data_IF_685710915768
#
_entry.id   IF_685710915768
#
_cell.length_a   1.000
_cell.length_b   1.000
_cell.length_c   1.000
_cell.angle_alpha   90.00
_cell.angle_beta   90.00
_cell.angle_gamma   90.00
#
_symmetry.space_group_name_H-M   'P 1'
#
loop_
_entity.id
_entity.type
_entity.pdbx_description
1 polymer ?
#
# COMPACT_ATOMS: atom_id res chain seq x y z
N UNK A 1 -12.94 -8.01 -17.29
CA UNK A 1 -12.13 -6.75 -17.48
C UNK A 1 -10.64 -6.78 -17.54
N UNK A 2 -10.44 -6.99 -15.90
CA UNK A 2 -9.01 -7.04 -15.56
C UNK A 2 -7.74 -7.96 -16.79
N UNK A 3 -8.19 -8.89 -16.80
CA UNK A 3 -7.32 -9.70 -17.37
C UNK A 3 -7.04 -8.98 -18.83
N UNK A 4 -8.53 -8.77 -19.52
CA UNK A 4 -8.20 -8.32 -20.78
C UNK A 4 -7.64 -6.54 -20.69
N UNK A 5 -7.88 -5.66 -19.74
CA UNK A 5 -6.88 -4.24 -19.28
C UNK A 5 -5.26 -5.07 -19.20
N UNK A 6 -5.07 -5.94 -18.97
CA UNK A 6 -3.10 -6.45 -18.49
C UNK A 6 -3.12 -7.48 -20.45
N UNK A 7 -3.55 -7.82 -20.78
CA UNK A 7 -3.40 -7.95 -21.90
C UNK A 7 -3.15 -7.17 -22.67
N UNK A 8 -4.02 -6.22 -23.19
CA UNK A 8 -4.00 -4.69 -24.42
C UNK A 8 -2.73 -4.35 -23.37
N UNK A 9 -2.29 -3.89 -22.18
CA UNK A 9 -1.36 -2.83 -21.60
C UNK A 9 0.06 -4.30 -22.55
N UNK A 10 0.15 -5.47 -22.29
CA UNK A 10 1.19 -6.23 -23.07
C UNK A 10 1.31 -6.14 -24.57
N UNK A 11 -0.10 -5.92 -24.93
CA UNK A 11 0.00 -6.12 -26.71
C UNK A 11 0.43 -4.55 -27.19
N UNK A 12 0.19 -3.02 -26.07
CA UNK A 12 0.76 -2.27 -26.60
C UNK A 12 2.19 -1.99 -26.22
N UNK A 13 2.78 -2.24 -25.28
CA UNK A 13 4.29 -2.93 -25.07
C UNK A 13 5.16 -3.57 -25.85
N UNK A 14 4.52 -4.43 -26.51
CA UNK A 14 4.75 -5.12 -27.64
C UNK A 14 5.25 -4.48 -28.83
N UNK A 15 3.99 -3.92 -29.14
CA UNK A 15 3.63 -2.69 -30.41
C UNK A 15 4.63 -1.89 -30.61
N UNK A 16 4.73 -1.13 -29.40
CA UNK A 16 6.02 0.09 -28.74
C UNK A 16 7.45 -0.02 -28.97
N UNK A 17 7.62 -1.50 -28.40
CA UNK A 17 9.11 -2.32 -28.55
C UNK A 17 9.23 -2.87 -29.72
N UNK A 18 8.56 -2.61 -31.02
CA UNK A 18 8.83 -3.15 -32.49
C UNK A 18 9.17 -4.78 -32.24
N UNK A 19 8.88 -5.46 -31.26
CA UNK A 19 8.81 -6.75 -31.29
C UNK A 19 7.63 -7.59 -31.89
N UNK A 20 8.24 -8.51 -32.40
CA UNK A 20 7.47 -9.75 -33.22
C UNK A 20 6.04 -10.12 -32.02
N UNK A 21 4.60 -10.10 -33.26
CA UNK A 21 3.74 -10.58 -32.44
C UNK A 21 3.61 -12.25 -31.61
N UNK A 22 4.85 -12.54 -32.72
CA UNK A 22 4.77 -13.88 -32.72
C UNK A 22 4.86 -14.98 -30.94
N UNK A 23 5.61 -13.55 -30.36
CA UNK A 23 5.73 -14.11 -28.42
C UNK A 23 3.67 -14.34 -27.72
N UNK A 24 3.08 -13.64 -28.70
CA UNK A 24 2.03 -12.98 -27.71
C UNK A 24 0.38 -14.29 -28.95
N UNK A 25 0.66 -14.87 -29.68
CA UNK A 25 -0.13 -15.70 -29.85
C UNK A 25 -0.48 -17.02 -28.99
N UNK A 26 0.03 -17.45 -28.25
CA UNK A 26 -1.12 -17.78 -26.45
C UNK A 26 -0.90 -17.01 -25.72
N UNK A 27 -1.42 -15.66 -25.70
CA UNK A 27 -2.04 -14.67 -25.18
C UNK A 27 -3.22 -14.26 -25.55
N UNK A 28 -3.09 -14.08 -27.06
CA UNK A 28 -3.94 -13.88 -28.06
C UNK A 28 -5.29 -14.88 -27.82
N UNK A 29 -4.66 -16.15 -28.20
CA UNK A 29 -5.93 -17.38 -27.86
C UNK A 29 -6.77 -17.17 -25.92
N UNK A 30 -6.11 -16.70 -24.74
CA UNK A 30 -6.59 -16.54 -24.06
C UNK A 30 -7.11 -15.22 -24.04
N UNK A 31 -7.04 -14.37 -24.78
CA UNK A 31 -8.14 -12.79 -24.32
C UNK A 31 -9.14 -13.59 -25.44
N UNK A 32 -8.79 -13.96 -26.35
CA UNK A 32 -10.16 -14.52 -27.22
C UNK A 32 -11.10 -15.39 -26.30
N UNK A 33 -10.43 -16.08 -25.22
CA UNK A 33 -11.50 -17.48 -24.66
C UNK A 33 -12.24 -16.21 -23.45
N UNK A 34 -11.25 -15.13 -23.04
CA UNK A 34 -12.18 -14.52 -22.15
C UNK A 34 -13.08 -13.59 -22.43
N UNK A 35 -13.14 -13.00 -23.94
CA UNK A 35 -14.12 -12.28 -24.50
C UNK A 35 -15.31 -13.73 -24.85
N UNK A 36 -15.27 -14.66 -25.13
CA UNK A 36 -16.08 -15.54 -25.18
C UNK A 36 -16.95 -15.98 -23.94
N UNK A 37 -16.07 -15.91 -22.64
CA UNK A 37 -16.67 -16.43 -21.33
C UNK A 37 -17.50 -15.15 -20.82
N UNK A 38 -16.90 -13.98 -21.46
CA UNK A 38 -17.70 -12.53 -21.04
C UNK A 38 -19.34 -12.71 -21.71
N UNK A 39 -19.26 -12.83 -23.16
CA UNK A 39 -20.11 -13.21 -23.89
C UNK A 39 -21.06 -14.24 -23.57
N UNK A 40 -21.19 -15.47 -22.52
CA UNK A 40 -21.38 -16.15 -22.06
C UNK A 40 -22.21 -16.12 -20.72
N UNK A 41 -21.97 -15.15 -19.69
CA UNK A 41 -22.25 -14.70 -18.43
C UNK A 41 -21.72 -15.93 -17.91
N UNK A 42 -20.55 -16.18 -17.83
CA UNK A 42 -19.46 -16.90 -17.28
C UNK A 42 -18.66 -15.83 -16.64
N UNK A 43 -18.74 -14.70 -16.34
CA UNK A 43 -17.30 -13.81 -16.10
C UNK A 43 -16.78 -14.39 -14.58
N UNK A 44 -17.32 -14.91 -13.79
CA UNK A 44 -17.47 -15.54 -11.94
C UNK A 44 -16.04 -17.32 -12.43
N UNK A 45 -16.61 -17.44 -13.16
CA UNK A 45 -15.17 -18.53 -13.78
C UNK A 45 -14.38 -17.95 -14.85
N UNK A 46 -14.05 -16.85 -15.48
CA UNK A 46 -12.98 -16.59 -16.07
C UNK A 46 -11.94 -15.87 -14.80
N UNK A 47 -12.56 -15.34 -13.43
CA UNK A 47 -11.96 -14.46 -13.02
C UNK A 47 -10.97 -15.63 -11.71
N UNK A 48 -11.70 -17.11 -12.19
CA UNK A 48 -11.07 -18.33 -11.29
C UNK A 48 -9.88 -18.44 -11.85
N UNK A 49 -10.23 -18.79 -13.29
CA UNK A 49 -8.64 -19.38 -14.18
C UNK A 49 -7.89 -18.41 -14.35
N UNK A 50 -7.89 -17.53 -14.26
CA UNK A 50 -6.73 -16.28 -14.46
C UNK A 50 -6.95 -15.23 -13.30
N UNK A 51 -7.31 -15.34 -11.92
CA UNK A 51 -6.62 -15.18 -10.50
C UNK A 51 -5.64 -16.16 -10.20
N UNK A 52 -4.47 -16.36 -9.98
CA UNK A 52 -3.44 -16.97 -9.39
C UNK A 52 -4.66 -17.09 -8.16
N UNK A 53 -4.67 -19.03 -8.50
CA UNK A 53 -5.96 -19.66 -7.11
C UNK A 53 -4.91 -19.39 -5.77
N UNK A 54 -5.36 -18.92 -5.22
CA UNK A 54 -4.94 -18.77 -3.59
C UNK A 54 -3.88 -17.59 -3.84
N UNK A 55 -3.98 -16.44 -3.61
CA UNK A 55 -3.12 -15.20 -3.51
C UNK A 55 -2.52 -15.40 -2.18
N UNK A 56 -2.14 -16.50 -1.34
CA UNK A 56 -1.34 -16.56 0.18
C UNK A 56 -1.00 -14.61 0.63
N UNK A 57 -1.22 -13.72 -0.22
CA UNK A 57 -0.68 -12.67 0.45
C UNK A 57 -1.71 -12.00 1.43
N UNK A 58 -1.10 -11.50 2.51
CA UNK A 58 -1.72 -11.22 3.53
C UNK A 58 -1.61 -9.62 3.77
N UNK A 59 -2.66 -9.32 4.61
CA UNK A 59 -2.25 -7.42 4.90
C UNK A 59 -1.93 -7.44 6.03
N UNK A 60 -1.24 -6.52 6.58
CA UNK A 60 -0.75 -5.77 7.83
C UNK A 60 -1.43 -4.61 7.77
N UNK A 61 -2.12 -4.44 8.80
CA UNK A 61 -2.60 -2.56 8.49
C UNK A 61 -1.73 -2.14 10.58
N UNK A 62 -1.41 -0.93 10.33
CA UNK A 62 -0.96 -0.32 11.21
C UNK A 62 -2.43 0.92 11.99
N UNK A 63 -2.94 0.63 12.94
CA UNK A 63 -3.81 0.74 13.10
C UNK A 63 -3.90 1.76 14.81
N UNK A 64 -2.57 1.54 15.38
CA UNK A 64 -2.40 1.59 16.57
C UNK A 64 -2.66 3.05 16.98
N UNK A 65 -2.72 3.99 16.07
CA UNK A 65 -2.53 5.40 16.58
C UNK A 65 -4.04 6.39 17.07
N UNK A 66 -4.33 7.20 18.10
CA UNK A 66 -5.27 7.76 18.08
C UNK A 66 -5.97 8.70 17.24
N UNK A 67 -5.08 9.32 17.02
CA UNK A 67 -5.36 10.48 15.61
C UNK A 67 -5.91 11.83 16.39
N UNK A 68 -4.84 12.52 17.26
CA UNK A 68 -5.59 13.23 18.44
C UNK A 68 -6.21 14.40 17.62
N UNK A 69 -5.74 15.01 16.15
CA UNK A 69 -5.98 16.26 15.31
C UNK A 69 -7.27 16.01 14.90
N UNK A 70 -7.93 14.52 15.36
CA UNK A 70 -9.41 14.79 14.51
C UNK A 70 -10.25 15.41 15.99
N UNK A 71 -9.65 15.43 17.20
CA UNK A 71 -10.46 15.99 18.11
C UNK A 71 -11.34 14.95 18.90
N UNK A 72 -12.82 15.40 19.10
CA UNK A 72 -13.67 14.98 19.48
C UNK A 72 -14.45 13.45 19.15
N UNK A 73 -13.68 13.66 17.72
CA UNK A 73 -14.30 12.20 16.97
C UNK A 73 -13.45 10.67 17.00
N UNK A 74 -12.48 11.19 17.89
CA UNK A 74 -11.43 9.61 18.52
C UNK A 74 -11.60 10.08 19.70
N UNK A 75 -12.28 10.49 20.28
CA UNK A 75 -12.41 10.28 21.80
C UNK A 75 -13.04 8.91 22.56
N UNK A 76 -13.90 8.37 21.63
CA UNK A 76 -14.60 6.56 22.80
C UNK A 76 -13.63 5.78 21.27
N UNK A 77 -13.10 6.56 19.97
CA UNK A 77 -12.07 5.28 19.30
C UNK A 77 -11.59 5.87 18.55
N UNK A 78 -10.07 5.06 17.78
CA UNK A 78 -9.31 5.19 17.17
C UNK A 78 -9.52 5.55 15.84
N UNK A 79 -8.88 6.40 15.25
CA UNK A 79 -8.77 6.92 13.53
C UNK A 79 -9.09 6.28 12.98
N UNK A 80 -8.89 5.17 12.86
CA UNK A 80 -9.21 3.98 11.64
C UNK A 80 -10.70 3.82 11.84
N UNK A 81 -11.33 4.33 12.98
CA UNK A 81 -12.67 3.76 13.49
C UNK A 81 -13.72 5.22 12.81
N UNK A 82 -12.93 6.22 12.62
CA UNK A 82 -13.89 7.38 11.85
C UNK A 82 -14.60 6.78 11.12
N UNK A 83 -16.10 7.12 11.26
CA UNK A 83 -16.68 7.26 10.24
C UNK A 83 -16.76 8.29 8.76
N UNK A 84 -16.60 6.84 7.49
CA UNK A 84 -16.56 7.99 6.30
C UNK A 84 -17.62 7.49 5.45
N UNK A 85 -18.84 8.11 5.11
CA UNK A 85 -20.42 7.56 3.97
C UNK A 85 -20.92 6.40 5.23
N UNK A 86 -20.96 6.58 6.46
CA UNK A 86 -21.57 5.63 7.37
C UNK A 86 -20.45 4.35 7.09
N UNK A 87 -19.67 4.37 6.91
CA UNK A 87 -18.89 2.91 7.04
C UNK A 87 -17.65 3.53 7.89
N UNK A 88 -16.53 3.05 8.59
CA UNK A 88 -15.36 3.00 9.48
C UNK A 88 -14.37 3.02 8.43
N UNK A 89 -13.17 3.92 8.90
CA UNK A 89 -12.09 4.26 7.66
C UNK A 89 -11.41 2.10 7.57
N UNK A 90 -10.76 1.86 8.78
CA UNK A 90 -10.92 0.65 8.55
C UNK A 90 -11.86 -0.79 7.62
N UNK A 91 -12.96 -0.14 7.68
CA UNK A 91 -13.51 -1.59 6.97
C UNK A 91 -13.78 -1.21 5.79
N UNK A 92 -13.23 0.06 5.07
CA UNK A 92 -13.29 0.71 3.67
C UNK A 92 -11.62 -0.03 3.15
N UNK A 93 -10.85 0.05 3.98
CA UNK A 93 -9.93 -0.22 3.60
C UNK A 93 -9.63 -1.71 3.32
N UNK A 94 -10.14 -2.46 4.91
CA UNK A 94 -10.35 -4.07 4.42
C UNK A 94 -11.31 -4.23 3.32
N UNK A 95 -12.34 -3.63 2.82
CA UNK A 95 -13.23 -3.98 1.61
C UNK A 95 -12.24 -4.38 0.37
N UNK A 96 -11.88 -2.51 0.36
CA UNK A 96 -10.60 -2.59 -1.07
C UNK A 96 -9.61 -4.16 -0.53
N UNK A 97 -8.85 -4.52 0.35
CA UNK A 97 -8.05 -5.43 0.26
C UNK A 97 -8.90 -6.93 -0.45
N UNK A 98 -10.18 -7.14 0.27
CA UNK A 98 -10.99 -8.05 0.02
C UNK A 98 -11.62 -8.50 -1.67
N UNK A 99 -11.41 -6.96 -2.25
CA UNK A 99 -11.80 -6.67 -3.91
C UNK A 99 -10.70 -7.68 -4.58
N UNK A 100 -9.52 -7.00 -3.95
CA UNK A 100 -8.07 -7.51 -4.53
C UNK A 100 -7.92 -9.08 -4.29
N UNK A 101 -8.69 -9.79 -3.36
CA UNK A 101 -8.91 -11.31 -2.95
C UNK A 101 -7.98 -11.84 -1.81
N UNK A 102 -7.18 -10.37 -1.19
CA UNK A 102 -6.62 -10.41 0.09
C UNK A 102 -7.39 -10.56 1.11
N UNK A 103 -7.55 -11.65 2.15
CA UNK A 103 -8.91 -12.21 2.71
C UNK A 103 -7.76 -12.23 4.11
N UNK A 104 -7.16 -12.73 4.51
CA UNK A 104 -5.83 -12.65 5.56
C UNK A 104 -5.43 -11.38 5.89
N UNK A 105 -5.77 -10.43 6.50
CA UNK A 105 -6.01 -9.33 7.03
C UNK A 105 -5.64 -9.31 8.55
N UNK A 106 -4.48 -8.68 9.18
CA UNK A 106 -3.92 -8.47 10.18
C UNK A 106 -4.00 -6.75 10.67
N UNK A 107 -4.35 -6.67 12.01
CA UNK A 107 -4.74 -5.46 12.32
C UNK A 107 -3.98 -5.51 13.93
N UNK A 108 -2.72 -4.43 13.98
CA UNK A 108 -2.30 -3.56 14.77
C UNK A 108 -3.05 -2.91 15.57
N UNK A 109 -3.64 -3.03 16.59
CA UNK A 109 -4.21 -1.75 17.38
C UNK A 109 -3.95 -1.42 18.62
N UNK A 110 -4.08 -0.44 19.40
CA UNK A 110 -4.03 0.25 20.76
C UNK A 110 -5.07 0.98 21.37
N UNK A 111 -4.66 2.35 21.02
CA UNK A 111 -5.78 3.38 21.42
C UNK A 111 -7.35 3.14 21.12
N UNK A 112 -8.22 2.51 22.43
CA UNK A 112 -9.44 2.11 22.14
C UNK A 112 -9.41 1.04 21.43
N UNK A 113 -8.79 0.21 21.88
CA UNK A 113 -9.02 -1.56 20.94
C UNK A 113 -10.01 -2.23 21.16
N UNK A 114 -10.90 -2.23 22.02
CA UNK A 114 -12.20 -2.76 22.16
C UNK A 114 -13.19 -2.02 21.26
N UNK A 115 -13.13 -0.97 20.48
CA UNK A 115 -13.90 -0.48 19.73
C UNK A 115 -13.54 -1.08 18.32
N UNK A 116 -12.27 -1.19 18.17
CA UNK A 116 -11.84 -2.13 16.52
C UNK A 116 -12.12 -3.57 16.67
N UNK A 117 -13.43 -3.57 15.79
CA UNK A 117 -13.87 -5.53 16.34
C UNK A 117 -14.54 -5.48 14.57
N UNK A 118 -14.17 -5.86 13.64
CA UNK A 118 -14.40 -5.89 12.51
C UNK A 118 -14.44 -7.93 12.46
N UNK A 119 -15.38 -8.55 11.61
CA UNK A 119 -15.68 -9.70 11.44
C UNK A 119 -14.30 -9.86 10.46
N UNK A 120 -13.70 -11.18 10.77
CA UNK A 120 -13.38 -11.97 10.05
C UNK A 120 -11.25 -10.99 9.36
N UNK A 121 -11.33 -10.46 10.69
CA UNK A 121 -9.74 -9.79 11.18
C UNK A 121 -9.39 -10.27 12.03
N UNK A 122 -7.80 -10.08 11.92
CA UNK A 122 -6.67 -11.04 13.11
C UNK A 122 -6.53 -9.82 13.95
N UNK A 123 -6.50 -10.01 14.88
CA UNK A 123 -6.08 -8.30 15.89
C UNK A 123 -4.92 -8.76 16.61
N UNK A 124 -3.89 -7.89 16.19
CA UNK A 124 -2.66 -8.06 17.39
C UNK A 124 -3.08 -6.66 18.00
N UNK A 125 -2.58 -6.76 19.68
CA UNK A 125 -2.60 -5.41 20.37
C UNK A 125 -1.19 -4.50 20.47
N UNK A 126 -0.77 -3.66 20.71
CA UNK A 126 -0.12 -2.56 20.70
C UNK A 126 -0.55 -1.79 22.17
N UNK A 127 -0.94 -2.34 23.19
CA UNK A 127 -0.43 -1.75 24.67
C UNK A 127 0.25 -0.20 24.88
N UNK A 128 1.73 -1.02 24.69
CA UNK A 128 2.51 0.29 24.77
C UNK A 128 2.77 1.35 23.53
N UNK A 129 1.72 1.55 22.59
CA UNK A 129 1.47 2.66 21.71
C UNK A 129 1.80 3.98 21.66
N UNK A 130 1.49 4.48 23.14
CA UNK A 130 1.65 5.94 23.63
C UNK A 130 3.77 5.85 23.54
N UNK A 131 3.83 5.18 23.68
CA UNK A 131 5.61 5.03 24.05
C UNK A 131 6.14 4.15 23.21
N UNK A 132 5.56 3.89 21.88
CA UNK A 132 6.62 2.71 20.76
C UNK A 132 6.18 3.76 19.55
N UNK A 133 6.74 3.26 18.73
CA UNK A 133 6.62 3.52 17.24
C UNK A 133 6.25 2.50 16.71
N UNK A 134 6.41 3.15 14.82
CA UNK A 134 6.03 1.95 13.96
C UNK A 134 6.11 0.65 14.06
N UNK A 135 7.48 0.36 14.43
CA UNK A 135 8.01 -0.57 14.25
C UNK A 135 7.76 -1.37 15.59
N UNK A 136 7.88 -1.15 16.49
CA UNK A 136 7.24 -1.85 17.42
C UNK A 136 6.26 -2.28 16.90
N UNK A 137 4.74 -1.39 16.80
CA UNK A 137 3.21 -1.89 16.40
C UNK A 137 3.54 -2.77 15.12
N UNK A 138 4.27 -2.71 14.43
CA UNK A 138 4.45 -3.54 13.35
C UNK A 138 5.07 -4.74 13.77
N UNK A 139 6.02 -4.78 15.37
CA UNK A 139 6.51 -6.20 15.23
C UNK A 139 5.84 -7.37 16.71
N UNK A 140 4.34 -6.80 16.98
CA UNK A 140 3.48 -7.25 17.22
C UNK A 140 2.59 -8.14 16.53
N UNK A 141 3.03 -7.91 15.01
CA UNK A 141 2.30 -8.46 13.76
C UNK A 141 3.59 -9.77 13.10
N UNK A 142 4.96 -9.48 13.66
CA UNK A 142 5.72 -10.40 12.83
C UNK A 142 5.85 -11.90 12.19
N UNK A 143 4.88 -11.85 13.33
CA UNK A 143 4.74 -13.57 12.61
C UNK A 143 3.92 -13.67 11.33
N UNK A 144 2.93 -12.70 10.73
CA UNK A 144 2.51 -12.44 9.79
C UNK A 144 3.27 -11.80 8.33
N UNK A 145 4.45 -11.39 8.88
CA UNK A 145 5.08 -10.82 7.71
C UNK A 145 5.57 -11.80 6.97
N UNK A 146 5.01 -12.89 6.31
CA UNK A 146 5.80 -14.27 5.76
C UNK A 146 5.08 -14.17 4.25
N UNK A 147 5.83 -14.96 3.37
CA UNK A 147 5.09 -15.07 1.98
C UNK A 147 5.27 -13.60 1.60
N UNK A 148 4.28 -13.12 0.88
CA UNK A 148 3.86 -12.38 -0.21
C UNK A 148 2.72 -11.24 1.15
N UNK A 149 3.51 -10.00 1.38
CA UNK A 149 2.33 -9.11 2.42
C UNK A 149 1.97 -7.78 1.55
N UNK A 150 0.76 -6.83 1.54
CA UNK A 150 0.74 -5.69 2.10
C UNK A 150 1.15 -5.29 3.08
N UNK A 151 1.82 -3.80 3.35
CA UNK A 151 1.61 -3.07 4.59
C UNK A 151 1.09 -1.87 4.60
N UNK A 152 0.06 -1.28 5.23
CA UNK A 152 -0.92 -0.66 5.52
C UNK A 152 -0.67 0.28 6.66
N UNK A 153 -0.81 1.51 6.68
CA UNK A 153 -1.48 2.46 7.37
C UNK A 153 -3.36 2.67 7.64
N UNK A 154 -3.42 2.53 8.52
CA UNK A 154 -4.84 1.99 8.66
C UNK A 154 -6.14 3.86 8.54
N UNK A 155 -5.82 4.22 8.43
CA UNK A 155 -6.13 5.91 8.32
C UNK A 155 -5.96 6.27 6.76
N UNK A 156 -5.66 5.59 5.47
CA UNK A 156 -5.23 5.76 4.72
C UNK A 156 -6.49 5.23 3.52
N UNK A 157 -7.70 6.06 2.57
CA UNK A 157 -7.85 5.34 1.35
C UNK A 157 -6.93 5.87 0.37
N UNK A 158 -7.47 4.99 -0.74
CA UNK A 158 -7.39 4.80 -2.11
C UNK A 158 -7.78 4.49 -3.00
N UNK A 159 -7.80 4.43 -4.44
CA UNK A 159 -8.80 3.67 -5.39
C UNK A 159 -7.92 2.44 -5.77
N UNK A 160 -8.94 1.10 -5.84
CA UNK A 160 -8.62 0.15 -6.05
C UNK A 160 -7.67 0.41 -6.81
N UNK A 161 -7.22 0.87 -8.21
CA UNK A 161 -6.52 0.55 -9.00
C UNK A 161 -4.75 0.52 -8.16
N UNK A 162 -4.85 1.51 -7.75
CA UNK A 162 -3.12 1.38 -6.48
C UNK A 162 -2.86 0.33 -6.28
N UNK A 163 -3.55 -0.65 -5.81
CA UNK A 163 -3.35 -1.75 -4.98
C UNK A 163 -2.90 -2.61 -6.36
N UNK A 164 -3.96 -2.39 -7.22
CA UNK A 164 -3.76 -3.54 -7.93
C UNK A 164 -2.04 -2.74 -9.30
N UNK A 165 -2.08 -2.38 -9.47
CA UNK A 165 -0.81 -1.41 -10.09
C UNK A 165 0.16 -2.12 -8.76
N UNK A 166 0.24 -2.06 -7.54
CA UNK A 166 1.21 -2.42 -6.75
C UNK A 166 0.96 -3.90 -6.21
N UNK A 167 0.22 -4.73 -6.90
CA UNK A 167 0.21 -6.11 -6.46
C UNK A 167 1.11 -6.81 -7.54
N UNK A 168 0.88 -6.07 -9.07
CA UNK A 168 1.31 -6.59 -10.18
C UNK A 168 2.93 -6.19 -10.63
N UNK A 169 3.55 -4.62 -9.70
CA UNK A 169 4.46 -4.41 -9.82
C UNK A 169 5.86 -5.51 -9.07
N UNK A 170 6.76 -5.80 -10.37
CA UNK A 170 8.01 -6.56 -9.58
C UNK A 170 8.78 -5.35 -8.53
N UNK A 171 9.67 -6.49 -8.29
CA UNK A 171 10.41 -6.31 -6.76
C UNK A 171 10.32 -7.26 -5.47
N UNK A 172 10.63 -6.74 -4.68
CA UNK A 172 11.13 -7.12 -3.44
C UNK A 172 10.50 -6.74 -2.06
N UNK A 173 10.69 -5.42 -2.22
CA UNK A 173 10.16 -4.58 -1.27
C UNK A 173 9.84 -3.55 -1.86
N UNK A 174 8.12 -2.80 -2.42
CA UNK A 174 7.90 -1.53 -3.62
C UNK A 174 7.05 -1.18 -2.64
N UNK A 175 7.32 -0.02 -2.34
CA UNK A 175 6.57 1.51 -1.96
C UNK A 175 5.33 2.12 -2.98
N UNK A 176 4.95 3.12 -2.72
CA UNK A 176 3.55 3.77 -3.22
C UNK A 176 3.72 5.01 -3.50
N UNK A 177 4.32 5.97 -3.84
CA UNK A 177 4.43 6.93 -3.93
C UNK A 177 3.64 8.18 -4.33
N UNK A 178 3.12 9.22 -3.79
CA UNK A 178 2.53 10.17 -4.71
C UNK A 178 3.60 11.33 -4.95
N UNK A 179 3.36 11.31 -6.69
CA UNK A 179 4.66 11.90 -7.36
C UNK A 179 3.73 13.43 -7.34
N UNK A 180 2.14 13.82 -7.14
CA UNK A 180 1.33 14.85 -7.40
C UNK A 180 1.43 15.49 -5.93
N UNK A 181 1.90 15.17 -4.98
CA UNK A 181 1.81 15.84 -3.60
C UNK A 181 1.87 17.05 -3.49
N UNK A 182 2.48 17.80 -3.76
CA UNK A 182 2.80 19.09 -3.95
C UNK A 182 1.69 19.80 -4.43
N UNK A 183 0.50 19.55 -5.31
CA UNK A 183 -0.82 20.39 -5.53
C UNK A 183 -1.92 19.46 -4.78
N UNK A 184 -1.71 18.99 -3.53
CA UNK A 184 -2.54 18.21 -2.92
C UNK A 184 -2.87 19.38 -1.56
N UNK A 185 -1.80 20.26 -1.19
CA UNK A 185 -1.70 20.68 -0.45
C UNK A 185 -1.19 22.14 -0.42
N UNK A 186 -1.97 22.99 -0.48
CA UNK A 186 -1.05 24.29 -0.40
C UNK A 186 -0.47 25.19 0.94
N UNK A 187 -0.38 24.25 1.61
CA UNK A 187 0.67 24.30 2.85
C UNK A 187 1.48 23.28 3.11
N UNK A 188 2.69 23.26 2.65
CA UNK A 188 3.44 22.01 3.00
C UNK A 188 4.35 21.90 4.11
N UNK A 189 4.17 22.84 5.19
CA UNK A 189 4.75 22.76 6.49
C UNK A 189 3.12 22.00 7.09
N UNK A 190 2.20 22.18 6.72
CA UNK A 190 0.91 22.00 7.39
C UNK A 190 0.89 20.82 7.98
N UNK A 191 1.45 19.67 7.06
CA UNK A 191 2.01 18.01 8.68
C UNK A 191 3.38 18.44 7.96
N UNK A 192 3.99 17.04 8.93
CA UNK A 192 5.25 15.72 8.50
C UNK A 192 4.73 14.61 7.25
N UNK A 193 5.39 14.26 6.50
CA UNK A 193 5.55 13.98 5.08
C UNK A 193 6.22 12.76 5.09
N UNK A 194 6.08 12.03 4.45
CA UNK A 194 7.10 10.64 4.28
C UNK A 194 7.40 10.66 3.03
N UNK A 195 8.36 11.92 2.56
CA UNK A 195 9.41 12.17 1.24
C UNK A 195 10.17 11.07 0.98
N UNK A 196 9.84 10.44 -0.35
CA UNK A 196 11.20 9.97 -0.92
C UNK A 196 11.89 10.78 -2.43
N UNK A 197 13.07 10.28 -2.10
CA UNK A 197 13.86 10.59 -3.06
C UNK A 197 14.52 9.03 -4.61
N UNK A 198 13.98 8.44 -5.30
CA UNK A 198 13.94 7.83 -6.16
C UNK A 198 15.28 8.35 -7.50
N UNK A 199 15.48 6.98 -8.01
CA UNK A 199 16.52 7.41 -9.06
C UNK A 199 16.28 8.01 -10.69
N UNK A 200 14.98 8.22 -10.38
CA UNK A 200 14.23 8.46 -11.56
C UNK A 200 13.04 9.50 -11.05
N UNK A 201 12.73 10.70 -11.70
CA UNK A 201 11.81 11.38 -11.28
C UNK A 201 10.42 10.64 -11.83
N UNK A 202 9.46 11.03 -11.52
CA UNK A 202 8.12 11.16 -12.46
C UNK A 202 7.76 11.44 -13.48
N UNK A 203 7.41 10.73 -14.61
CA UNK A 203 6.89 10.88 -15.96
C UNK A 203 5.70 10.81 -16.62
N UNK A 204 4.62 11.91 -16.64
CA UNK A 204 4.01 12.03 -17.47
C UNK A 204 3.44 11.14 -18.67
N UNK A 205 4.88 10.44 -19.56
CA UNK A 205 4.49 9.53 -20.45
C UNK A 205 3.84 8.36 -20.42
N UNK A 206 2.75 8.58 -21.24
CA UNK A 206 1.78 7.51 -21.09
C UNK A 206 2.62 5.94 -21.50
N UNK A 207 2.18 4.78 -20.81
CA UNK A 207 2.86 3.37 -20.32
C UNK A 207 4.55 3.56 -19.68
N UNK A 208 5.06 5.06 -18.59
CA UNK A 208 6.11 4.68 -18.07
C UNK A 208 5.82 4.35 -16.58
N UNK A 209 4.86 3.36 -16.71
CA UNK A 209 4.54 2.62 -15.35
C UNK A 209 5.39 1.45 -14.49
N UNK A 210 6.68 2.05 -14.86
CA UNK A 210 7.81 1.05 -14.29
C UNK A 210 8.33 1.22 -12.99
N UNK A 211 8.96 0.57 -12.43
CA UNK A 211 8.91 0.39 -10.81
C UNK A 211 10.55 1.40 -11.00
N UNK A 212 10.90 2.69 -10.31
CA UNK A 212 11.78 2.87 -10.13
C UNK A 212 12.84 2.85 -8.41
N UNK A 213 14.26 2.66 -8.57
CA UNK A 213 14.87 2.53 -7.56
C UNK A 213 14.36 3.73 -6.82
N UNK A 214 14.53 3.44 -4.86
CA UNK A 214 14.25 4.36 -3.96
C UNK A 214 15.70 4.45 -3.53
N UNK A 215 16.01 6.15 -3.17
CA UNK A 215 17.41 6.15 -2.73
C UNK A 215 17.48 6.39 -1.82
N UNK A 216 16.41 7.31 -1.22
CA UNK A 216 16.59 7.73 0.55
C UNK A 216 14.81 7.96 0.73
N UNK A 217 14.83 7.60 2.00
CA UNK A 217 13.34 8.33 2.42
C UNK A 217 13.53 8.91 3.78
N UNK A 218 12.74 9.67 3.72
CA UNK A 218 12.98 10.84 5.09
C UNK A 218 11.58 11.90 4.78
N UNK A 219 11.45 12.91 6.17
CA UNK A 219 11.02 13.72 6.47
C UNK A 219 11.55 15.30 5.71
N UNK A 220 12.61 15.35 5.79
CA UNK A 220 13.41 17.03 5.32
C UNK A 220 14.10 16.29 4.16
N UNK A 221 13.83 16.97 3.37
CA UNK A 221 15.05 17.03 1.91
C UNK A 221 14.81 18.15 1.33
N UNK A 222 15.93 18.55 0.33
CA UNK A 222 16.02 20.06 -0.28
C UNK A 222 15.18 19.29 -1.63
N UNK A 223 14.14 20.89 -2.01
CA UNK A 223 13.16 20.81 -2.52
C UNK A 223 13.09 19.86 -3.78
N UNK A 224 14.01 20.04 -4.36
CA UNK A 224 14.52 19.79 -5.79
C UNK A 224 14.76 17.95 -6.03
N UNK A 225 15.15 17.99 -4.98
CA UNK A 225 15.31 15.80 -4.56
C UNK A 225 14.09 15.38 -4.30
N UNK A 226 13.20 15.64 -3.83
CA UNK A 226 11.87 15.02 -3.88
C UNK A 226 11.54 14.87 -5.20
N UNK A 227 10.76 13.22 -5.22
CA UNK A 227 10.37 12.95 -6.10
C UNK A 227 8.74 12.44 -5.79
N UNK A 228 8.53 12.31 -4.60
CA UNK A 228 7.09 12.07 -4.26
C UNK A 228 7.12 11.34 -2.45
N UNK A 229 5.36 11.66 -2.52
CA UNK A 229 5.53 11.56 -1.13
C UNK A 229 4.32 9.57 -0.77
N UNK A 230 5.25 8.76 0.27
CA UNK A 230 4.77 8.00 0.27
C UNK A 230 3.36 7.66 0.92
N UNK A 231 2.94 7.06 0.55
CA UNK A 231 1.84 7.38 0.73
C UNK A 231 0.40 6.03 1.82
N UNK A 232 2.04 5.36 2.75
CA UNK A 232 1.70 4.65 3.76
C UNK A 232 1.43 3.02 3.47
N UNK A 233 1.62 3.01 1.71
CA UNK A 233 1.34 1.48 1.27
C UNK A 233 2.31 0.67 0.57
N UNK A 234 2.64 -0.32 1.10
CA UNK A 234 3.78 -1.23 0.44
C UNK A 234 3.38 -2.36 0.27
N UNK A 235 4.47 -3.41 -0.74
CA UNK A 235 4.39 -4.61 -0.74
C UNK A 235 5.97 -5.25 -0.40
N UNK A 236 5.27 -6.43 0.17
CA UNK A 236 6.91 -7.46 0.19
C UNK A 236 6.60 -8.99 -0.36
N UNK A 237 7.04 -9.05 -1.08
CA UNK A 237 7.15 -10.71 -1.56
C UNK A 237 7.81 -11.43 0.09
N UNK A 238 7.62 -12.78 -0.38
CA UNK A 238 8.49 -13.57 0.28
C UNK A 238 9.76 -13.30 0.92
N UNK A 239 10.91 -13.21 0.12
CA UNK A 239 12.16 -12.63 0.03
C UNK A 239 12.02 -11.17 1.10
N UNK A 240 11.50 -9.98 0.23
CA UNK A 240 11.26 -8.92 1.36
C UNK A 240 10.74 -9.21 2.77
N UNK A 241 9.32 -9.84 2.88
CA UNK A 241 9.09 -10.43 3.89
C UNK A 241 10.43 -10.74 5.06
N UNK A 242 11.37 -11.69 4.29
CA UNK A 242 12.18 -12.21 5.29
C UNK A 242 13.44 -11.29 5.64
N UNK A 243 13.80 -10.11 4.84
CA UNK A 243 14.54 -8.93 4.90
C UNK A 243 13.80 -7.89 6.19
N UNK A 244 12.74 -7.68 6.04
CA UNK A 244 12.12 -7.06 6.98
C UNK A 244 11.82 -7.72 8.21
N UNK A 245 11.73 -8.65 8.12
CA UNK A 245 11.71 -9.15 9.64
C UNK A 245 12.99 -9.39 9.94
N UNK A 246 13.79 -9.77 9.23
CA UNK A 246 15.78 -9.58 10.16
C UNK A 246 15.89 -7.93 10.16
N UNK A 247 15.39 -7.32 10.02
CA UNK A 247 15.75 -6.01 10.36
C UNK A 247 14.88 -5.54 11.18
N UNK A 248 13.82 -5.64 11.54
CA UNK A 248 13.04 -5.61 12.74
C UNK A 248 13.78 -6.40 13.61
N UNK A 249 14.14 -7.68 13.90
CA UNK A 249 14.81 -8.37 14.77
C UNK A 249 16.59 -7.90 14.85
N UNK A 250 16.91 -7.19 14.21
CA UNK A 250 18.29 -6.66 14.46
C UNK A 250 18.00 -5.49 15.42
N UNK A 251 16.68 -4.49 14.84
CA UNK A 251 16.68 -3.05 15.56
C UNK A 251 16.09 -3.36 16.93
N UNK A 252 15.75 -4.08 17.05
CA UNK A 252 14.88 -4.88 18.82
C UNK A 252 16.42 -5.57 19.33
N UNK A 253 17.04 -5.91 18.87
CA UNK A 253 18.50 -6.43 19.69
C UNK A 253 19.29 -5.08 19.85
N UNK A 254 19.54 -4.02 19.16
CA UNK A 254 20.03 -2.86 19.34
C UNK A 254 19.46 -2.10 20.17
N UNK A 255 18.19 -2.44 20.21
CA UNK A 255 17.33 -0.94 21.38
C UNK A 255 16.88 -0.33 20.53
N UNK A 256 16.92 -0.10 19.44
CA UNK A 256 16.81 1.22 18.21
C UNK A 256 15.11 1.10 17.92
N UNK A 257 14.16 -0.26 18.00
CA UNK A 257 12.94 -0.11 17.40
C UNK A 257 12.31 0.44 18.59
N UNK A 258 12.54 1.11 19.55
CA UNK A 258 11.68 1.53 20.16
C UNK A 258 10.20 2.73 19.61
N UNK A 259 11.10 3.63 19.37
CA UNK A 259 10.81 5.04 18.70
C UNK A 259 11.12 4.63 16.98
N UNK A 260 10.98 3.95 16.57
CA UNK A 260 11.76 3.67 15.40
C UNK A 260 10.03 3.68 14.61
N UNK A 261 10.27 4.36 13.49
CA UNK A 261 9.61 4.76 12.23
C UNK A 261 9.17 3.65 11.01
N UNK A 262 8.37 3.29 10.34
CA UNK A 262 8.48 3.15 8.83
C UNK A 262 9.87 3.54 8.08
N UNK A 263 9.97 4.81 8.34
CA UNK A 263 10.98 5.66 7.48
C UNK A 263 12.57 4.93 7.82
N UNK A 264 12.32 4.79 9.23
CA UNK A 264 13.56 4.60 9.57
C UNK A 264 13.78 2.83 9.53
N UNK A 265 12.65 2.25 9.00
CA UNK A 265 13.01 0.76 8.87
C UNK A 265 13.33 0.61 7.04
N UNK A 266 12.86 1.46 6.52
CA UNK A 266 13.37 1.01 5.10
C UNK A 266 14.63 1.98 4.71
N UNK A 267 14.77 2.56 5.93
CA UNK A 267 16.67 3.57 5.48
C UNK A 267 17.52 2.43 5.61
N UNK A 268 17.15 1.80 6.85
CA UNK A 268 17.78 0.80 7.53
C UNK A 268 18.14 -0.59 6.60
N UNK A 269 17.31 -0.92 5.96
CA UNK A 269 17.17 -1.79 4.62
C UNK A 269 17.70 -1.00 3.59
N UNK A 270 17.48 -0.13 3.16
CA UNK A 270 18.66 0.47 1.91
C UNK A 270 19.79 0.44 2.15
N UNK A 271 20.20 1.23 3.41
CA UNK A 271 21.76 0.96 3.99
C UNK A 271 22.22 -0.51 4.27
N UNK A 272 21.81 -2.02 4.41
CA UNK A 272 21.80 -2.90 4.45
C UNK A 272 21.84 -3.23 3.03
N UNK A 273 21.90 -2.50 1.83
CA UNK A 273 21.99 -2.88 0.67
C UNK A 273 20.80 -3.38 -0.23
N UNK A 274 19.50 -3.44 0.52
CA UNK A 274 18.34 -4.21 -0.07
C UNK A 274 17.88 -3.54 -0.79
N UNK A 275 17.61 -3.80 -2.38
CA UNK A 275 16.87 -3.14 -3.38
C UNK A 275 14.67 -2.68 -3.06
N UNK A 276 15.15 -1.36 -2.54
CA UNK A 276 13.52 -0.93 -2.45
C UNK A 276 13.32 -0.09 -4.11
N UNK A 277 11.97 -0.63 -4.33
CA UNK A 277 11.44 0.00 -5.76
C UNK A 277 10.31 0.71 -5.19
N UNK A 278 9.69 1.82 -5.63
CA UNK A 278 8.66 2.68 -5.75
C UNK A 278 7.62 3.43 -7.03
N UNK A 279 6.78 2.88 -7.11
CA UNK A 279 5.55 3.31 -7.92
C UNK A 279 4.75 4.52 -7.55
N UNK A 280 4.91 5.29 -8.89
CA UNK A 280 4.28 6.46 -8.73
C UNK A 280 3.23 6.59 -9.12
N UNK A 281 1.79 7.16 -8.19
CA UNK A 281 0.85 7.50 -8.37
C UNK A 281 0.33 9.14 -8.85
N UNK A 282 -0.50 9.56 -9.36
CA UNK A 282 -0.24 11.01 -9.92
C UNK A 282 -2.02 11.19 -8.77
N UNK A 283 -2.01 11.20 -7.51
CA UNK A 283 -2.79 10.83 -6.14
C UNK A 283 -3.49 10.24 -6.59
N UNK A 284 -4.87 10.53 -6.23
CA UNK A 284 -5.88 9.52 -6.23
C UNK A 284 -6.08 8.41 -4.50
N UNK A 285 -5.48 8.99 -3.61
CA UNK A 285 -5.59 8.71 -1.94
C UNK A 285 -5.62 9.57 -1.38
N UNK A 286 -6.03 9.39 -0.22
CA UNK A 286 -6.27 10.08 1.33
C UNK A 286 -5.36 9.54 2.32
N UNK A 287 -4.96 10.39 2.95
CA UNK A 287 -5.14 10.65 4.75
C UNK A 287 -5.27 10.74 5.07
N UNK A 288 -5.92 10.88 6.49
CA UNK A 288 -7.25 11.37 7.20
C UNK A 288 -6.68 11.74 8.75
N UNK A 289 -5.85 12.79 8.56
CA UNK A 289 -5.43 13.17 9.58
C UNK A 289 -6.21 14.31 11.09
N UNK A 290 -7.23 15.35 9.74
CA UNK A 290 -8.02 16.26 10.26
C UNK A 290 -9.33 16.10 10.19
N UNK A 291 -10.46 17.16 10.53
CA UNK A 291 -11.22 17.26 9.96
C UNK A 291 -11.62 17.98 8.97
N UNK A 292 -10.82 18.57 8.10
CA UNK A 292 -10.61 18.92 6.68
C UNK A 292 -10.42 17.81 5.51
N UNK A 293 -9.56 17.03 5.79
CA UNK A 293 -9.51 15.31 5.24
C UNK A 293 -10.39 14.29 5.56
N UNK A 294 -10.86 14.28 6.40
CA UNK A 294 -12.56 13.73 6.31
C UNK A 294 -13.40 14.56 6.18
N UNK A 295 -13.54 15.60 5.46
CA UNK A 295 -14.74 16.40 4.48
C UNK A 295 -14.53 15.99 3.34
N UNK A 296 -12.79 15.51 2.97
CA UNK A 296 -12.56 15.50 1.38
C UNK A 296 -12.47 14.24 1.31
N UNK A 297 -12.42 12.68 2.14
CA UNK A 297 -12.87 11.60 1.89
C UNK A 297 -13.99 11.31 2.00
N UNK A 298 -15.37 12.52 2.10
CA UNK A 298 -16.71 12.29 1.76
C UNK A 298 -16.87 12.68 0.43
N UNK A 299 -16.23 13.40 -0.45
CA UNK A 299 -16.02 13.55 -1.44
C UNK A 299 -15.67 12.58 -2.54
N UNK A 300 -14.28 12.10 -1.32
CA UNK A 300 -13.20 10.93 -2.48
C UNK A 300 -14.10 9.68 -3.19
N UNK A 301 -14.83 9.08 -2.14
CA UNK A 301 -15.48 7.91 -2.44
C UNK A 301 -16.96 7.47 -3.57
#
# INVERSE_FOLDING_TARGET
>A
IRAATSAMREISRCIQRDQSLSGIEGNIASVKDIFELAENDELAEAEKLYLPTGSETKAIVLAASRGKELGELTNDRPKCMVDVRGQPLLRRLASTFNQAQIRNISVVRGYKKSAVNLPGIDFRDNDEFETTGEVVSLSHAQDQITGNCIFSYGDILFRHYVLDQLLETKGDIVLVADALWQDRDPDPQSRVRDLVKCAEPFTTKYLDDDEVALTAIGHDFAAGDIQGEWIGLAKFTKLGSEHVRAEIEAMNKEGVAKMASMIDLFMRLLNAGEDICVIYIPGHWLDIDNADDLADAQKFL
#
